data_IF_896729621224
#
_entry.id   IF_896729621224
#
_cell.length_a   1.000
_cell.length_b   1.000
_cell.length_c   1.000
_cell.angle_alpha   90.00
_cell.angle_beta   90.00
_cell.angle_gamma   90.00
#
_symmetry.space_group_name_H-M   'P 1'
#
loop_
_entity.id
_entity.type
_entity.pdbx_description
1 polymer ?
#
# COMPACT_ATOMS: atom_id res chain seq x y z
N UNK A 1 13.39 -29.73 -5.66
CA UNK A 1 11.97 -30.00 -4.52
C UNK A 1 10.85 -29.85 -4.88
N UNK A 2 9.77 -30.34 -4.44
CA UNK A 2 8.34 -29.47 -4.45
C UNK A 2 8.05 -28.15 -4.19
N UNK A 3 7.79 -27.36 -4.89
CA UNK A 3 7.09 -25.73 -4.39
C UNK A 3 6.33 -26.09 -3.07
N UNK A 4 6.48 -25.81 -1.96
CA UNK A 4 5.04 -25.52 -0.76
C UNK A 4 4.06 -24.93 -1.45
N UNK A 5 3.25 -25.19 -0.22
CA UNK A 5 1.64 -24.51 -0.86
C UNK A 5 1.66 -23.31 -0.79
N UNK A 6 2.56 -22.45 0.29
CA UNK A 6 2.93 -20.67 0.47
C UNK A 6 3.39 -20.26 -0.75
N UNK A 7 4.23 -21.26 -1.83
CA UNK A 7 5.36 -20.68 -2.61
C UNK A 7 4.43 -20.49 -3.87
N UNK A 8 3.25 -21.84 -4.53
CA UNK A 8 2.52 -21.86 -5.57
C UNK A 8 1.79 -20.94 -5.15
N UNK A 9 1.14 -20.34 -4.10
CA UNK A 9 0.12 -19.62 -4.15
C UNK A 9 0.73 -17.93 -4.41
N UNK A 10 1.69 -17.57 -3.96
CA UNK A 10 2.37 -16.45 -4.24
C UNK A 10 2.92 -16.36 -5.56
N UNK A 11 2.75 -17.61 -6.48
CA UNK A 11 3.06 -17.49 -8.03
C UNK A 11 1.94 -17.01 -8.78
N UNK A 12 0.13 -17.87 -8.42
CA UNK A 12 -0.51 -17.91 -8.74
C UNK A 12 -1.01 -16.18 -8.63
N UNK A 13 -0.67 -15.63 -7.22
CA UNK A 13 -1.40 -14.32 -7.30
C UNK A 13 -0.31 -13.04 -8.04
N UNK A 14 0.96 -13.01 -8.20
CA UNK A 14 1.54 -12.68 -9.43
C UNK A 14 0.66 -12.66 -10.65
N UNK A 15 0.16 -13.90 -10.65
CA UNK A 15 -0.29 -14.36 -11.99
C UNK A 15 -1.09 -14.12 -12.62
N UNK A 16 -2.11 -13.62 -11.57
CA UNK A 16 -3.47 -12.92 -11.43
C UNK A 16 -3.51 -11.62 -11.82
N UNK A 17 -2.57 -11.03 -10.87
CA UNK A 17 -2.54 -9.05 -11.18
C UNK A 17 -1.21 -8.91 -11.20
N UNK A 18 -1.07 -7.43 -11.85
CA UNK A 18 0.17 -6.94 -12.53
C UNK A 18 0.15 -6.04 -10.83
N UNK A 19 -1.16 -5.64 -10.20
CA UNK A 19 -0.96 -4.88 -8.85
C UNK A 19 -0.13 -5.00 -7.86
N UNK A 20 0.57 -4.48 -7.64
CA UNK A 20 1.77 -4.48 -6.57
C UNK A 20 1.16 -4.28 -5.27
N UNK A 21 -0.40 -3.82 -5.08
CA UNK A 21 -0.99 -3.71 -3.71
C UNK A 21 -1.65 -5.13 -3.22
N UNK A 22 -2.72 -5.39 -4.62
CA UNK A 22 -2.66 -6.78 -3.97
C UNK A 22 -1.80 -7.72 -4.10
N UNK A 23 -0.82 -8.10 -4.48
CA UNK A 23 0.13 -9.01 -4.37
C UNK A 23 1.05 -8.54 -2.84
N UNK A 24 1.28 -7.33 -2.56
CA UNK A 24 1.63 -7.09 -1.07
C UNK A 24 0.72 -7.37 -0.29
N UNK A 25 -0.58 -6.92 -0.08
CA UNK A 25 -1.82 -7.56 0.63
C UNK A 25 -1.96 -9.07 0.91
N UNK A 26 -1.83 -9.92 -0.19
CA UNK A 26 -1.74 -11.64 -0.50
C UNK A 26 -0.55 -12.19 0.30
N UNK A 27 0.91 -11.37 0.04
CA UNK A 27 1.96 -11.52 0.89
C UNK A 27 1.49 -11.46 2.31
N UNK A 28 1.38 -10.55 2.28
CA UNK A 28 1.05 -10.10 4.37
C UNK A 28 0.03 -11.41 4.63
N UNK A 29 -1.17 -11.61 4.16
CA UNK A 29 -2.34 -12.66 4.36
C UNK A 29 -1.28 -14.20 4.36
N UNK A 30 -0.40 -14.53 3.58
CA UNK A 30 -0.07 -15.50 3.31
C UNK A 30 1.03 -15.44 4.27
N UNK A 31 2.29 -14.60 5.06
CA UNK A 31 3.01 -15.14 5.84
C UNK A 31 2.49 -14.70 7.26
N UNK A 32 0.99 -14.28 7.24
CA UNK A 32 0.49 -13.67 9.21
C UNK A 32 1.08 -12.73 9.87
N UNK A 33 -0.05 -12.71 10.42
CA UNK A 33 0.18 -10.68 10.98
C UNK A 33 1.34 -10.67 12.18
N UNK A 34 1.87 -12.20 12.63
CA UNK A 34 2.72 -12.37 13.20
C UNK A 34 4.74 -12.33 12.62
N UNK A 35 4.36 -12.68 11.93
CA UNK A 35 5.68 -12.74 11.07
C UNK A 35 6.59 -11.64 10.42
N UNK A 36 5.16 -10.27 10.34
CA UNK A 36 5.57 -8.74 10.24
C UNK A 36 6.84 -8.60 11.58
N UNK A 37 6.71 -9.20 12.31
CA UNK A 37 7.05 -9.22 13.87
C UNK A 37 8.36 -10.10 14.62
N UNK A 38 8.90 -10.67 12.91
CA UNK A 38 10.04 -11.78 13.37
C UNK A 38 11.19 -11.04 12.37
N UNK A 39 12.36 -10.14 13.71
CA UNK A 39 13.35 -9.61 13.60
C UNK A 39 13.67 -8.62 12.59
N UNK A 40 12.81 -7.18 12.73
CA UNK A 40 13.39 -5.75 12.94
C UNK A 40 14.44 -5.62 12.03
N UNK A 41 14.22 -5.72 10.51
CA UNK A 41 14.39 -4.94 9.33
C UNK A 41 14.56 -3.38 9.69
N UNK A 42 15.69 -2.96 10.13
CA UNK A 42 16.02 -1.09 10.39
C UNK A 42 15.25 -0.79 8.72
N UNK A 43 14.16 -0.12 8.73
CA UNK A 43 13.85 -0.13 7.05
C UNK A 43 12.48 0.31 6.90
N UNK A 44 11.42 -0.41 7.47
CA UNK A 44 10.18 -0.15 7.32
C UNK A 44 9.60 0.99 8.78
N UNK A 45 8.97 2.04 7.80
CA UNK A 45 8.54 2.92 8.66
C UNK A 45 7.21 2.66 9.18
N UNK A 46 7.02 2.37 10.27
CA UNK A 46 6.02 1.96 11.79
C UNK A 46 5.02 2.60 10.83
N UNK A 47 3.83 1.90 10.53
CA UNK A 47 2.19 2.01 10.33
C UNK A 47 1.95 2.45 11.78
N UNK A 48 2.42 3.54 12.02
CA UNK A 48 1.61 4.36 13.50
C UNK A 48 0.06 3.85 13.29
N UNK A 49 -0.66 4.28 12.26
CA UNK A 49 -1.69 4.58 12.60
C UNK A 49 -3.10 3.39 12.24
N UNK A 50 -2.35 2.44 11.63
CA UNK A 50 -3.40 1.24 11.27
C UNK A 50 -2.88 0.11 11.29
N UNK A 51 -3.52 -1.03 12.35
CA UNK A 51 -3.67 -2.20 12.28
C UNK A 51 -4.44 -2.62 11.21
N UNK A 52 -3.62 -4.02 10.42
CA UNK A 52 -4.21 -3.90 9.08
C UNK A 52 -5.79 -5.21 9.73
N UNK A 53 -5.15 -6.04 10.50
CA UNK A 53 -6.10 -6.81 11.07
C UNK A 53 -7.83 -6.14 11.55
N UNK A 54 -7.73 -4.84 12.10
CA UNK A 54 -8.24 -4.43 12.42
C UNK A 54 -9.48 -3.10 11.12
N UNK A 55 -8.50 -2.73 10.69
CA UNK A 55 -8.77 -1.88 9.62
C UNK A 55 -8.47 -1.78 7.80
N UNK A 56 -8.53 -3.29 7.85
CA UNK A 56 -8.55 -4.29 6.30
C UNK A 56 -10.00 -3.48 5.70
N UNK A 57 -11.06 -3.05 5.96
CA UNK A 57 -12.06 -2.10 4.95
C UNK A 57 -11.76 -1.15 4.61
N UNK A 58 -10.97 -0.15 6.03
CA UNK A 58 -10.48 1.08 5.94
C UNK A 58 -9.42 1.57 4.69
N UNK A 59 -8.65 0.31 5.03
CA UNK A 59 -7.72 0.34 3.78
C UNK A 59 -8.04 0.36 2.10
N UNK A 60 -9.36 -0.03 2.41
CA UNK A 60 -9.63 -0.31 0.70
C UNK A 60 -10.36 0.60 0.50
N UNK A 61 -11.40 1.05 1.25
CA UNK A 61 -11.81 2.65 0.95
C UNK A 61 -10.47 3.55 1.09
N UNK A 62 -9.78 3.95 1.65
CA UNK A 62 -8.58 4.76 1.69
C UNK A 62 -8.05 4.67 0.12
N UNK A 63 -7.62 3.70 -0.10
CA UNK A 63 -7.14 3.50 -1.69
C UNK A 63 -8.09 3.53 -2.76
N UNK A 64 -9.43 3.66 -2.62
CA UNK A 64 -10.06 3.96 -3.70
C UNK A 64 -10.60 5.44 -3.96
N UNK A 65 -10.38 6.03 -3.04
CA UNK A 65 -10.52 7.30 -2.60
C UNK A 65 -9.16 8.45 -3.34
N UNK A 66 -8.20 7.74 -2.78
CA UNK A 66 -6.85 7.93 -3.58
C UNK A 66 -6.83 7.92 -5.07
N UNK A 67 -7.08 6.83 -5.52
CA UNK A 67 -7.26 6.52 -7.33
C UNK A 67 -8.60 7.71 -7.45
N UNK A 68 -9.76 7.88 -7.15
CA UNK A 68 -10.56 8.58 -7.18
C UNK A 68 -10.30 10.12 -7.50
N UNK A 69 -9.42 10.83 -5.97
CA UNK A 69 -8.85 11.74 -6.27
C UNK A 69 -7.79 12.17 -7.70
N UNK A 70 -6.97 11.05 -7.60
CA UNK A 70 -6.01 11.27 -9.10
C UNK A 70 -6.50 11.24 -10.28
N UNK A 71 -7.50 10.46 -10.44
CA UNK A 71 -8.12 10.67 -11.41
C UNK A 71 -8.80 11.48 -11.93
N UNK A 72 -9.92 12.58 -11.08
CA UNK A 72 -9.59 13.74 -11.22
C UNK A 72 -9.41 14.92 -11.06
N UNK A 73 -8.27 14.80 -10.15
CA UNK A 73 -7.40 15.89 -10.13
C UNK A 73 -5.06 15.10 -9.48
N UNK A 74 -4.80 14.81 -11.16
CA UNK A 74 -3.69 14.06 -10.87
C UNK A 74 -2.51 15.01 -10.71
N UNK A 75 -2.92 16.19 -10.99
CA UNK A 75 -1.42 17.73 -10.30
C UNK A 75 -1.92 17.93 -8.97
N UNK A 76 -2.78 17.28 -8.49
CA UNK A 76 -3.12 17.72 -7.24
C UNK A 76 -3.28 19.21 -6.90
N UNK A 77 -3.95 20.25 -7.88
CA UNK A 77 -4.06 21.53 -7.95
C UNK A 77 -5.81 21.99 -7.43
N UNK A 78 -6.36 21.17 -7.17
CA UNK A 78 -7.71 21.84 -6.71
C UNK A 78 -7.60 22.20 -5.14
N UNK A 79 -8.74 22.46 -4.29
CA UNK A 79 -8.37 23.43 -2.93
C UNK A 79 -8.60 22.04 -2.01
N UNK A 80 -8.69 20.78 -2.48
CA UNK A 80 -8.57 19.45 -1.73
C UNK A 80 -7.16 18.96 -2.04
N UNK A 81 -6.75 19.08 -3.50
CA UNK A 81 -5.27 18.58 -3.68
C UNK A 81 -4.31 19.33 -3.27
N UNK A 82 -4.49 20.30 -3.22
CA UNK A 82 -3.27 21.37 -2.18
C UNK A 82 -3.15 20.93 -0.39
N UNK A 83 -4.25 20.75 0.15
CA UNK A 83 -4.53 20.19 1.28
C UNK A 83 -3.92 18.82 1.04
N UNK A 84 -4.09 17.85 0.22
CA UNK A 84 -3.47 16.69 0.68
C UNK A 84 -2.13 16.55 0.07
N UNK A 85 -1.22 17.87 -0.28
CA UNK A 85 0.35 18.08 -0.54
C UNK A 85 0.51 18.05 0.79
N UNK A 86 0.09 19.61 1.57
CA UNK A 86 0.14 19.78 2.86
C UNK A 86 0.73 18.93 3.81
N UNK A 87 -0.70 17.40 3.78
CA UNK A 87 -0.64 16.14 4.82
C UNK A 87 0.69 15.46 3.90
N UNK A 88 0.55 15.25 2.87
CA UNK A 88 1.78 14.14 2.27
C UNK A 88 3.47 14.78 2.69
N UNK A 89 3.32 16.51 2.73
CA UNK A 89 4.34 16.69 2.84
C UNK A 89 4.44 16.53 5.07
N UNK A 90 3.50 17.03 5.68
CA UNK A 90 3.92 16.96 7.20
C UNK A 90 3.98 15.40 7.59
N UNK A 91 3.61 14.41 6.77
CA UNK A 91 4.26 12.74 7.12
C UNK A 91 5.24 12.31 6.64
N UNK A 92 6.11 13.61 5.51
CA UNK A 92 7.21 12.90 5.46
C UNK A 92 7.32 11.92 4.21
N UNK A 93 5.90 12.50 2.79
CA UNK A 93 5.56 11.36 1.86
C UNK A 93 5.89 12.44 1.04
N UNK A 94 6.66 13.34 0.63
CA UNK A 94 6.49 13.83 -0.45
C UNK A 94 7.31 13.41 -1.47
N UNK A 95 7.96 12.21 -1.78
CA UNK A 95 8.44 11.60 -2.44
C UNK A 95 7.17 10.44 -3.58
N UNK A 96 6.19 10.94 -2.76
CA UNK A 96 4.80 9.88 -3.50
C UNK A 96 4.28 10.70 -4.10
N UNK A 97 4.59 12.39 -4.28
CA UNK A 97 4.06 13.21 -5.32
C UNK A 97 5.32 12.94 -6.75
N UNK A 98 6.00 13.16 -6.33
CA UNK A 98 6.88 12.69 -7.69
C UNK A 98 6.38 11.21 -8.51
N UNK A 99 6.11 10.20 -7.44
CA UNK A 99 5.52 8.80 -8.15
C UNK A 99 4.40 9.35 -9.17
N UNK A 100 3.89 9.82 -8.58
CA UNK A 100 2.58 10.54 -8.85
C UNK A 100 2.51 11.16 -10.80
N UNK A 101 3.43 11.65 -10.92
CA UNK A 101 3.73 11.96 -12.55
C UNK A 101 4.26 11.41 -13.00
N UNK A 102 4.65 9.79 -12.87
CA UNK A 102 5.43 9.07 -13.93
C UNK A 102 5.20 7.99 -13.75
N UNK A 103 3.53 8.06 -13.61
CA UNK A 103 2.69 6.50 -13.63
C UNK A 103 1.68 6.95 -14.39
#
# INVERSE_FOLDING_TARGET
GALGQTAKARLATMRETDDGFVIAEQDLKLRGPGEVLGKRQSGMEEFRIADPSAHGELLAVAHDDARLILSRDPDLKSPRGENLRVLLYLFGRDEAVRYLRTG
#
